data_IF_568967052201
#
_entry.id   IF_568967052201
#
_cell.length_a   1.000
_cell.length_b   1.000
_cell.length_c   1.000
_cell.angle_alpha   90.00
_cell.angle_beta   90.00
_cell.angle_gamma   90.00
#
_symmetry.space_group_name_H-M   'P 1'
#
loop_
_entity.id
_entity.type
_entity.pdbx_description
1 polymer ?
#
# COMPACT_ATOMS: atom_id res chain seq x y z
N UNK A 1 16.13 21.79 -27.73
CA UNK A 1 17.55 21.16 -27.55
C UNK A 1 17.73 21.05 -26.42
N UNK A 2 18.15 22.45 -25.82
CA UNK A 2 18.93 22.21 -24.82
C UNK A 2 17.81 21.92 -23.78
N UNK A 3 16.64 21.55 -23.47
CA UNK A 3 16.16 21.70 -22.40
C UNK A 3 15.72 19.86 -22.67
N UNK A 4 15.44 18.81 -23.60
CA UNK A 4 15.46 17.97 -23.61
C UNK A 4 16.81 17.14 -23.07
N UNK A 5 17.67 17.65 -23.09
CA UNK A 5 19.30 17.52 -22.94
C UNK A 5 19.44 17.39 -21.25
N UNK A 6 19.26 18.68 -20.86
CA UNK A 6 18.57 18.99 -19.30
C UNK A 6 17.74 17.80 -18.90
N UNK A 7 16.65 17.94 -19.32
CA UNK A 7 15.63 16.62 -18.40
C UNK A 7 16.42 15.33 -18.84
N UNK A 8 16.98 14.83 -19.66
CA UNK A 8 17.61 13.47 -19.82
C UNK A 8 18.85 13.54 -18.82
N UNK A 9 19.29 14.62 -18.72
CA UNK A 9 20.60 14.38 -17.28
C UNK A 9 19.62 14.76 -16.51
N UNK A 10 18.67 15.20 -15.81
CA UNK A 10 18.23 14.98 -14.68
C UNK A 10 17.77 13.80 -14.59
N UNK A 11 16.77 13.14 -15.75
CA UNK A 11 16.35 12.01 -15.73
C UNK A 11 17.50 10.95 -15.08
N UNK A 12 18.88 11.08 -15.49
CA UNK A 12 19.91 9.93 -15.51
C UNK A 12 20.35 10.01 -14.38
N UNK A 13 20.96 11.60 -13.69
CA UNK A 13 21.11 11.66 -12.18
C UNK A 13 20.34 11.40 -11.39
N UNK A 14 18.66 12.32 -11.15
CA UNK A 14 17.86 10.97 -10.36
C UNK A 14 18.12 10.08 -10.45
N UNK A 15 17.65 9.62 -11.78
CA UNK A 15 17.36 7.85 -11.80
C UNK A 15 18.64 7.18 -10.54
N UNK A 16 20.15 7.83 -11.38
CA UNK A 16 21.06 6.78 -10.65
C UNK A 16 21.31 7.52 -8.92
N UNK A 17 20.73 8.72 -8.43
CA UNK A 17 21.29 8.69 -6.90
C UNK A 17 19.29 7.93 -6.49
N UNK A 18 18.70 7.57 -7.27
CA UNK A 18 17.52 6.87 -6.89
C UNK A 18 17.86 5.48 -6.52
N UNK A 19 18.52 4.87 -7.28
CA UNK A 19 19.34 3.32 -7.33
C UNK A 19 20.16 3.03 -6.08
N UNK A 20 21.03 4.07 -5.85
CA UNK A 20 22.05 4.13 -5.02
C UNK A 20 21.75 4.45 -3.79
N UNK A 21 20.23 5.29 -3.67
CA UNK A 21 19.78 5.35 -2.20
C UNK A 21 19.02 4.11 -2.02
N UNK A 22 18.32 3.72 -3.01
CA UNK A 22 17.44 2.19 -2.86
C UNK A 22 18.38 0.99 -2.65
N UNK A 23 19.91 0.91 -3.45
CA UNK A 23 20.69 -0.36 -2.79
C UNK A 23 21.53 -0.32 -1.47
N UNK A 24 21.09 1.12 -1.08
CA UNK A 24 21.91 1.25 0.09
C UNK A 24 20.62 1.36 1.07
N UNK A 25 19.30 1.37 0.97
CA UNK A 25 18.33 0.98 2.17
C UNK A 25 18.45 -0.54 1.79
N UNK A 26 18.23 -1.06 0.66
CA UNK A 26 18.26 -2.52 0.94
C UNK A 26 19.40 -3.05 1.34
N UNK A 27 20.96 -2.70 1.58
CA UNK A 27 21.52 -3.28 2.14
C UNK A 27 21.93 -2.55 3.56
N UNK A 28 21.36 -2.18 3.92
CA UNK A 28 20.92 -1.43 5.74
C UNK A 28 20.14 -2.24 5.67
N UNK A 29 18.85 -2.74 5.14
CA UNK A 29 18.36 -3.73 5.66
C UNK A 29 18.50 -5.17 6.44
N UNK A 30 19.46 -5.51 4.50
CA UNK A 30 19.97 -6.89 4.81
C UNK A 30 20.77 -7.19 6.02
N UNK A 31 21.52 -6.27 6.28
CA UNK A 31 22.40 -5.57 7.75
C UNK A 31 21.66 -6.31 8.54
N UNK A 32 20.92 -5.43 8.74
CA UNK A 32 20.37 -5.13 9.94
C UNK A 32 19.43 -6.62 9.91
N UNK A 33 18.29 -7.19 9.08
CA UNK A 33 18.13 -8.14 9.38
C UNK A 33 18.91 -9.93 9.68
N UNK A 34 20.11 -9.63 8.81
CA UNK A 34 21.12 -10.79 9.27
C UNK A 34 22.49 -10.30 10.89
N UNK A 35 21.67 -9.52 11.44
CA UNK A 35 22.84 -8.76 13.08
C UNK A 35 21.58 -9.80 14.26
N UNK A 36 23.18 -10.44 14.66
CA UNK A 36 22.85 -10.77 15.60
C UNK A 36 23.41 -10.31 17.21
N UNK A 37 22.24 -10.23 17.72
CA UNK A 37 22.87 -9.42 19.14
C UNK A 37 23.49 -10.65 20.09
N UNK A 38 23.98 -10.47 20.97
CA UNK A 38 25.05 -10.92 22.00
C UNK A 38 23.20 -12.06 23.06
N UNK A 39 22.45 -11.11 23.02
CA UNK A 39 21.21 -11.79 23.79
C UNK A 39 20.57 -13.05 22.70
N UNK A 40 20.88 -12.85 21.40
CA UNK A 40 20.37 -13.89 20.69
C UNK A 40 21.00 -14.95 20.12
N UNK A 41 22.31 -14.99 20.15
CA UNK A 41 23.25 -16.13 20.04
C UNK A 41 23.02 -17.34 20.22
N UNK A 42 22.42 -17.68 21.18
CA UNK A 42 21.71 -19.28 21.98
C UNK A 42 20.56 -19.10 20.76
N UNK A 43 20.19 -18.59 20.32
CA UNK A 43 18.47 -18.99 19.24
C UNK A 43 19.60 -19.58 17.94
N UNK A 44 20.32 -18.76 17.77
CA UNK A 44 21.54 -19.09 16.73
C UNK A 44 21.43 -20.43 16.51
N UNK A 45 22.76 -20.60 17.59
CA UNK A 45 23.83 -21.36 17.54
C UNK A 45 23.37 -23.08 18.22
N UNK A 46 22.45 -22.75 19.46
CA UNK A 46 21.47 -23.71 19.99
C UNK A 46 20.49 -24.40 19.19
N UNK A 47 19.51 -23.75 18.97
CA UNK A 47 18.63 -23.96 18.06
C UNK A 47 17.84 -23.96 16.52
N UNK A 48 19.09 -23.14 15.92
CA UNK A 48 19.37 -23.71 14.72
C UNK A 48 18.66 -22.34 13.56
N UNK A 49 18.38 -21.25 14.44
CA UNK A 49 16.98 -19.95 14.02
C UNK A 49 17.86 -19.23 12.96
N UNK A 50 17.38 -18.60 11.85
CA UNK A 50 17.81 -17.82 10.91
C UNK A 50 17.53 -16.28 11.85
N UNK A 51 18.65 -15.23 11.64
CA UNK A 51 18.63 -14.24 12.32
C UNK A 51 18.01 -13.29 11.94
N UNK A 52 17.16 -13.37 10.52
CA UNK A 52 16.41 -12.61 9.73
C UNK A 52 14.86 -13.15 10.62
N UNK A 53 14.86 -14.25 11.02
CA UNK A 53 13.53 -14.66 11.50
C UNK A 53 12.90 -13.93 12.98
N UNK A 54 14.67 -14.16 13.63
CA UNK A 54 15.00 -13.69 15.20
C UNK A 54 14.82 -12.14 15.13
N UNK A 55 14.86 -11.23 14.28
CA UNK A 55 14.51 -9.86 14.03
C UNK A 55 13.06 -9.11 13.34
N UNK A 56 12.59 -10.32 12.80
CA UNK A 56 10.81 -10.01 12.50
C UNK A 56 9.68 -10.29 13.49
N UNK A 57 10.30 -10.93 14.54
CA UNK A 57 9.53 -11.26 15.13
C UNK A 57 9.26 -9.90 16.48
N UNK A 58 7.82 -10.18 17.23
CA UNK A 58 7.81 -9.18 18.23
C UNK A 58 8.18 -8.94 19.57
N UNK A 59 9.05 -9.95 20.07
CA UNK A 59 9.81 -10.14 21.20
C UNK A 59 11.22 -9.80 21.15
N UNK A 60 11.70 -8.21 21.59
CA UNK A 60 12.91 -8.61 21.84
C UNK A 60 13.95 -9.29 23.50
N UNK A 61 13.33 -10.05 23.92
CA UNK A 61 13.67 -10.93 25.13
C UNK A 61 13.84 -12.46 24.98
N UNK A 62 14.19 -12.78 24.66
CA UNK A 62 14.14 -14.52 23.83
C UNK A 62 14.79 -15.32 24.65
N UNK A 63 15.82 -14.97 25.29
CA UNK A 63 16.92 -15.84 26.02
C UNK A 63 15.68 -16.14 27.45
N UNK A 64 15.18 -15.48 28.07
CA UNK A 64 14.56 -15.63 29.11
C UNK A 64 12.60 -15.24 28.88
N UNK A 65 12.28 -15.82 27.86
CA UNK A 65 10.87 -15.49 27.43
C UNK A 65 10.15 -16.79 28.24
N UNK A 66 9.00 -16.36 29.06
CA UNK A 66 8.40 -17.60 29.89
C UNK A 66 7.52 -18.27 28.25
N UNK A 67 7.55 -19.27 28.57
CA UNK A 67 7.00 -20.39 28.11
C UNK A 67 5.52 -20.08 27.87
N UNK A 68 4.99 -19.59 26.58
CA UNK A 68 3.25 -19.44 26.57
C UNK A 68 2.95 -20.55 26.75
N UNK A 69 1.58 -20.44 27.80
CA UNK A 69 0.71 -20.81 28.18
C UNK A 69 -0.40 -21.67 27.00
N UNK A 70 -1.17 -22.61 27.16
CA UNK A 70 -1.60 -22.85 25.87
C UNK A 70 -2.69 -22.04 25.23
N UNK A 71 -3.22 -21.02 26.38
CA UNK A 71 -4.44 -19.59 26.15
C UNK A 71 -3.35 -19.03 25.42
N UNK A 72 -2.52 -18.22 25.98
CA UNK A 72 -1.52 -17.05 25.50
C UNK A 72 -1.40 -17.55 23.79
N UNK A 73 -0.31 -19.26 23.75
CA UNK A 73 -0.25 -19.47 22.26
C UNK A 73 -1.49 -19.40 21.65
N UNK A 74 -2.88 -19.77 21.92
CA UNK A 74 -3.64 -19.61 21.10
C UNK A 74 -4.26 -18.54 20.46
N UNK A 75 -3.87 -17.11 21.78
CA UNK A 75 -3.95 -16.00 21.57
C UNK A 75 -3.74 -15.37 20.66
N UNK A 76 -2.33 -15.83 20.63
CA UNK A 76 -1.39 -14.46 19.69
C UNK A 76 -1.43 -15.58 18.43
N UNK A 77 -1.81 -16.56 18.43
CA UNK A 77 -1.94 -17.52 16.76
C UNK A 77 -3.05 -16.88 16.16
N UNK A 78 -4.30 -16.73 17.26
CA UNK A 78 -5.48 -16.49 16.62
C UNK A 78 -5.58 -14.78 16.11
N UNK A 79 -4.74 -13.64 16.92
CA UNK A 79 -4.61 -12.02 16.51
C UNK A 79 -3.68 -12.16 15.13
N UNK A 80 -2.58 -12.93 15.72
CA UNK A 80 -1.87 -13.45 14.27
C UNK A 80 -2.45 -13.61 12.74
N UNK A 81 -2.97 -14.27 13.04
CA UNK A 81 -3.80 -15.35 11.44
C UNK A 81 -4.43 -13.68 11.06
N UNK A 82 -5.43 -13.29 12.00
CA UNK A 82 -6.67 -12.27 12.12
C UNK A 82 -5.82 -10.89 11.70
N UNK A 83 -4.99 -10.65 12.26
CA UNK A 83 -4.68 -9.37 11.63
C UNK A 83 -3.70 -10.04 10.04
N UNK A 84 -3.18 -10.70 9.72
CA UNK A 84 -2.97 -11.10 8.04
C UNK A 84 -3.86 -11.13 7.79
N UNK A 85 -4.93 -11.78 7.23
CA UNK A 85 -6.71 -11.62 6.91
C UNK A 85 -6.97 -10.34 6.66
N UNK A 86 -7.03 -9.37 7.56
CA UNK A 86 -7.68 -8.31 7.24
C UNK A 86 -6.24 -7.29 6.72
N UNK A 87 -5.46 -7.73 6.98
CA UNK A 87 -3.95 -6.64 6.15
C UNK A 87 -4.49 -7.20 4.47
N UNK A 88 -4.11 -8.66 3.95
CA UNK A 88 -4.74 -9.01 2.92
C UNK A 88 -6.05 -8.44 2.08
N UNK A 89 -6.72 -8.00 3.01
CA UNK A 89 -8.25 -6.97 2.56
C UNK A 89 -7.91 -5.55 2.21
N UNK A 90 -7.40 -4.91 3.45
CA UNK A 90 -6.51 -3.80 3.23
C UNK A 90 -5.93 -3.70 1.82
N UNK A 91 -4.59 -4.30 1.60
CA UNK A 91 -3.88 -4.19 0.45
C UNK A 91 -4.55 -4.69 -0.98
N UNK A 92 -5.48 -5.55 -0.48
CA UNK A 92 -6.32 -5.74 -2.08
C UNK A 92 -7.09 -4.76 -2.57
N UNK A 93 -7.92 -3.80 -1.28
CA UNK A 93 -8.63 -2.88 -1.54
C UNK A 93 -7.93 -1.74 -1.94
N UNK A 94 -6.59 -1.17 -1.50
CA UNK A 94 -5.78 -0.16 -2.24
C UNK A 94 -5.01 -0.85 -3.18
N UNK A 95 -5.30 -2.05 -3.77
CA UNK A 95 -4.65 -2.25 -5.25
C UNK A 95 -5.42 -2.20 -6.05
N UNK A 96 -6.85 -2.61 -5.72
CA UNK A 96 -8.07 -2.04 -6.76
C UNK A 96 -8.58 -0.75 -6.95
N UNK A 97 -8.53 0.24 -5.86
CA UNK A 97 -8.53 1.98 -5.85
C UNK A 97 -6.91 2.16 -6.61
N UNK A 98 -6.05 1.61 -6.75
CA UNK A 98 -4.95 2.30 -7.75
C UNK A 98 -5.06 1.54 -9.23
N UNK A 99 -5.63 0.21 -9.04
CA UNK A 99 -5.37 -0.63 -11.08
C UNK A 99 -7.00 0.11 -11.79
N UNK A 100 -7.80 0.02 -11.18
CA UNK A 100 -8.80 0.52 -11.31
C UNK A 100 -8.88 2.47 -11.79
N UNK A 101 -8.88 2.91 -12.23
CA UNK A 101 -8.83 4.16 -13.64
C UNK A 101 -9.87 5.19 -12.15
N UNK A 102 -10.02 4.67 -10.92
CA UNK A 102 -11.14 5.33 -10.48
C UNK A 102 -10.31 6.36 -9.65
N UNK A 103 -9.40 6.40 -9.34
CA UNK A 103 -8.15 7.30 -8.68
C UNK A 103 -7.93 8.29 -9.34
N UNK A 104 -8.02 8.48 -10.58
CA UNK A 104 -8.18 9.93 -11.35
C UNK A 104 -9.55 10.16 -11.90
N UNK A 105 -10.34 9.81 -11.49
CA UNK A 105 -11.97 10.05 -11.89
C UNK A 105 -11.94 10.79 -10.45
N UNK A 106 -12.93 11.89 -10.78
CA UNK A 106 -13.45 12.66 -9.73
C UNK A 106 -15.39 12.45 -9.76
N UNK A 107 -16.05 12.26 -9.39
CA UNK A 107 -17.49 12.68 -8.76
C UNK A 107 -17.97 13.87 -8.98
N UNK A 108 -18.17 14.61 -10.05
CA UNK A 108 -18.55 15.60 -9.78
C UNK A 108 -20.53 16.29 -10.02
N UNK A 109 -21.00 16.86 -8.91
CA UNK A 109 -22.32 16.87 -8.71
C UNK A 109 -22.37 18.98 -9.10
N UNK A 110 -22.94 19.24 -9.98
CA UNK A 110 -22.72 20.72 -10.69
C UNK A 110 -24.08 21.31 -10.08
N UNK A 111 -23.84 22.15 -9.44
CA UNK A 111 -24.79 22.75 -8.47
C UNK A 111 -25.91 23.38 -9.12
N UNK A 112 -25.63 23.94 -10.55
CA UNK A 112 -26.50 24.85 -11.09
C UNK A 112 -27.92 23.69 -11.49
N UNK A 113 -27.38 22.62 -11.96
CA UNK A 113 -28.35 21.51 -13.21
C UNK A 113 -28.78 20.36 -11.82
N UNK A 114 -28.14 20.08 -10.64
CA UNK A 114 -27.71 18.53 -10.31
C UNK A 114 -27.70 17.58 -11.11
N UNK A 115 -27.06 17.97 -12.26
CA UNK A 115 -26.24 16.54 -12.84
C UNK A 115 -25.36 16.40 -12.46
N UNK A 116 -24.70 14.90 -12.52
CA UNK A 116 -23.94 14.40 -11.47
C UNK A 116 -23.30 13.67 -12.64
N UNK A 117 -21.78 14.03 -12.77
CA UNK A 117 -21.00 13.31 -13.83
C UNK A 117 -19.67 12.68 -13.14
N UNK A 118 -18.79 11.98 -13.88
CA UNK A 118 -17.28 11.86 -13.58
C UNK A 118 -16.82 12.64 -14.00
N UNK A 119 -15.27 12.76 -13.55
CA UNK A 119 -14.71 13.83 -14.95
C UNK A 119 -13.15 12.95 -14.86
N UNK A 120 -11.73 13.02 -15.35
CA UNK A 120 -11.03 12.72 -15.20
C UNK A 120 -10.19 13.87 -16.69
N UNK A 121 -9.04 13.25 -16.56
CA UNK A 121 -8.22 13.94 -17.35
C UNK A 121 -8.28 13.80 -18.93
N UNK A 122 -8.44 15.16 -19.97
CA UNK A 122 -9.20 14.94 -21.12
C UNK A 122 -10.85 14.18 -21.13
N UNK A 123 -11.69 13.89 -20.34
CA UNK A 123 -12.68 13.35 -20.53
C UNK A 123 -13.78 13.32 -19.35
N UNK A 124 -15.45 13.66 -19.67
CA UNK A 124 -16.02 13.34 -18.91
C UNK A 124 -17.15 12.34 -19.09
N UNK A 125 -18.14 11.51 -18.52
CA UNK A 125 -18.96 10.33 -18.46
C UNK A 125 -19.58 10.56 -17.33
N UNK A 126 -21.05 9.84 -17.85
CA UNK A 126 -22.11 9.78 -16.63
C UNK A 126 -21.92 8.94 -15.65
N UNK A 127 -22.50 9.50 -14.33
CA UNK A 127 -22.22 8.44 -13.14
C UNK A 127 -23.08 6.84 -12.87
N UNK A 128 -22.37 5.85 -13.66
CA UNK A 128 -23.21 4.72 -13.82
C UNK A 128 -22.00 3.75 -14.78
N UNK A 129 -22.01 2.35 -14.92
CA UNK A 129 -21.96 1.53 -15.99
C UNK A 129 -22.56 1.59 -17.76
N UNK A 130 -23.56 1.69 -17.52
CA UNK A 130 -24.17 2.42 -18.58
C UNK A 130 -23.46 3.45 -19.39
N UNK A 131 -23.19 3.04 -20.55
CA UNK A 131 -22.34 4.10 -21.53
C UNK A 131 -23.51 4.68 -21.74
N UNK A 132 -23.93 5.89 -21.48
CA UNK A 132 -25.40 6.83 -21.70
C UNK A 132 -24.76 7.85 -23.00
N UNK A 133 -23.68 8.50 -22.34
CA UNK A 133 -22.47 9.33 -22.57
C UNK A 133 -21.40 9.69 -22.22
N UNK A 134 -20.40 10.19 -23.11
CA UNK A 134 -19.14 10.20 -23.06
C UNK A 134 -18.78 11.66 -23.55
N UNK A 135 -17.97 12.94 -22.98
CA UNK A 135 -18.20 14.17 -23.32
C UNK A 135 -16.55 14.30 -23.43
N UNK A 136 -15.32 14.25 -24.55
CA UNK A 136 -14.42 14.78 -24.87
C UNK A 136 -14.02 15.70 -24.97
N UNK A 137 -12.99 16.46 -24.99
CA UNK A 137 -12.70 17.75 -25.97
C UNK A 137 -13.04 17.60 -27.78
N UNK A 138 -12.87 16.77 -28.04
CA UNK A 138 -13.50 16.64 -29.25
C UNK A 138 -14.71 16.83 -29.77
N UNK A 139 -15.90 16.15 -28.28
CA UNK A 139 -16.70 16.28 -28.72
C UNK A 139 -17.39 17.83 -28.34
N UNK A 140 -16.39 18.27 -27.48
CA UNK A 140 -16.68 19.49 -27.33
C UNK A 140 -16.22 20.79 -27.97
N UNK A 141 -15.70 20.35 -29.24
CA UNK A 141 -15.67 21.02 -29.98
C UNK A 141 -16.14 21.15 -32.12
N UNK A 142 -17.27 19.51 -31.74
CA UNK A 142 -17.92 19.76 -32.78
C UNK A 142 -19.82 19.72 -31.79
N UNK A 143 -20.25 20.78 -32.26
CA UNK A 143 -21.67 21.25 -31.76
C UNK A 143 -22.78 19.77 -32.26
N UNK A 144 -22.99 19.28 -33.42
CA UNK A 144 -23.32 18.18 -33.51
C UNK A 144 -23.29 16.74 -32.76
N UNK A 145 -21.98 16.70 -32.30
CA UNK A 145 -21.80 15.45 -31.29
C UNK A 145 -22.42 16.02 -29.89
N UNK A 146 -21.86 17.23 -29.51
CA UNK A 146 -22.78 17.43 -28.26
C UNK A 146 -23.89 17.91 -27.66
N UNK A 147 -24.68 18.04 -28.96
CA UNK A 147 -26.37 18.24 -28.98
C UNK A 147 -26.65 16.60 -28.68
N UNK A 148 -26.18 15.45 -29.59
CA UNK A 148 -26.28 14.65 -29.13
C UNK A 148 -26.71 13.50 -27.65
N UNK A 149 -26.03 14.44 -26.95
CA UNK A 149 -26.13 14.19 -25.12
C UNK A 149 -27.39 15.06 -25.27
N UNK A 150 -28.67 14.09 -24.92
CA UNK A 150 -29.72 14.74 -24.28
C UNK A 150 -29.85 14.30 -22.99
N UNK A 151 -28.94 13.64 -22.21
CA UNK A 151 -28.76 13.09 -20.82
C UNK A 151 -28.65 14.52 -20.07
N UNK A 152 -28.10 15.37 -20.53
CA UNK A 152 -27.83 16.36 -19.03
C UNK A 152 -28.00 17.53 -19.65
N UNK A 153 -28.31 18.66 -19.21
CA UNK A 153 -28.53 19.90 -19.06
C UNK A 153 -27.55 20.51 -20.22
N UNK A 154 -27.90 21.80 -20.77
CA UNK A 154 -27.15 22.67 -21.82
C UNK A 154 -26.37 23.20 -21.14
N UNK A 155 -25.97 23.99 -19.81
CA UNK A 155 -25.64 24.58 -18.81
C UNK A 155 -24.44 23.49 -18.54
N UNK A 156 -25.14 22.12 -17.92
CA UNK A 156 -24.12 21.21 -17.51
C UNK A 156 -23.14 20.69 -18.98
N UNK A 157 -22.82 20.77 -20.00
CA UNK A 157 -22.60 20.63 -20.98
C UNK A 157 -21.07 21.65 -20.81
N UNK A 158 -22.06 22.99 -21.00
CA UNK A 158 -20.92 24.11 -21.18
C UNK A 158 -19.72 23.79 -19.96
N UNK A 159 -20.03 23.50 -19.17
CA UNK A 159 -19.46 23.57 -17.93
C UNK A 159 -18.73 22.52 -18.23
N UNK A 160 -18.88 21.34 -18.61
CA UNK A 160 -17.65 20.09 -18.48
C UNK A 160 -16.93 20.84 -20.13
N UNK A 161 -17.08 21.19 -21.01
CA UNK A 161 -16.29 21.69 -22.25
C UNK A 161 -15.37 22.86 -21.83
N UNK A 162 -15.83 23.67 -20.71
CA UNK A 162 -15.11 24.78 -19.69
C UNK A 162 -14.02 24.18 -19.26
N UNK A 163 -14.01 22.50 -18.34
CA UNK A 163 -13.18 22.49 -17.51
C UNK A 163 -12.45 21.55 -18.70
N UNK A 164 -12.73 20.86 -19.60
CA UNK A 164 -11.73 20.42 -20.50
C UNK A 164 -11.03 20.93 -21.23
N UNK A 165 -11.28 22.11 -21.68
CA UNK A 165 -10.69 23.53 -22.40
C UNK A 165 -9.69 23.81 -21.43
N UNK A 166 -9.75 23.69 -20.05
CA UNK A 166 -9.08 24.71 -19.46
C UNK A 166 -7.97 23.77 -19.15
N UNK A 167 -8.17 22.55 -18.76
CA UNK A 167 -7.31 21.65 -18.52
C UNK A 167 -6.06 21.35 -20.14
N UNK A 168 -6.73 21.45 -21.25
CA UNK A 168 -5.65 21.79 -22.27
C UNK A 168 -4.93 22.89 -22.45
N UNK A 169 -5.64 23.85 -21.66
CA UNK A 169 -4.47 25.25 -21.97
C UNK A 169 -3.36 24.83 -20.80
N UNK A 170 -4.07 25.27 -19.60
CA UNK A 170 -3.07 24.25 -18.45
C UNK A 170 -2.21 23.39 -18.03
N UNK A 171 -2.42 21.96 -18.92
CA UNK A 171 -1.70 21.00 -18.66
C UNK A 171 -2.75 19.83 -17.60
N UNK A 172 -3.43 20.65 -16.51
CA UNK A 172 -3.88 20.45 -15.35
C UNK A 172 -5.51 20.79 -15.54
N UNK A 173 -6.26 19.55 -14.43
CA UNK A 173 -7.89 19.69 -13.82
C UNK A 173 -7.83 21.13 -12.83
N UNK A 174 -8.44 21.65 -12.70
CA UNK A 174 -9.05 22.68 -11.84
C UNK A 174 -9.13 22.38 -10.81
N UNK A 175 -7.63 23.44 -10.07
CA UNK A 175 -7.40 22.98 -8.61
C UNK A 175 -8.30 22.15 -7.71
N UNK A 176 -9.79 22.46 -7.56
CA UNK A 176 -10.62 21.76 -6.79
C UNK A 176 -10.77 20.12 -7.18
N UNK A 177 -10.59 19.87 -8.52
CA UNK A 177 -10.53 18.59 -8.91
C UNK A 177 -9.42 18.21 -8.35
N UNK A 178 -8.20 18.40 -8.95
CA UNK A 178 -7.21 17.90 -8.31
C UNK A 178 -6.47 17.85 -7.06
N UNK A 179 -7.21 18.64 -6.21
CA UNK A 179 -7.03 18.27 -4.88
C UNK A 179 -7.60 17.03 -3.94
N UNK A 180 -9.04 16.75 -4.67
CA UNK A 180 -10.09 15.62 -4.29
C UNK A 180 -9.23 14.44 -4.78
N UNK A 181 -8.64 14.16 -6.50
CA UNK A 181 -7.23 12.89 -6.84
C UNK A 181 -6.60 13.07 -5.79
N UNK A 182 -5.56 13.99 -5.44
CA UNK A 182 -4.65 13.94 -4.54
C UNK A 182 -5.06 13.55 -3.11
N UNK A 183 -6.11 13.68 -2.68
CA UNK A 183 -6.34 13.26 -1.09
C UNK A 183 -6.86 11.55 -1.28
N UNK A 184 -7.57 11.18 -2.52
CA UNK A 184 -7.81 10.08 -3.09
C UNK A 184 -6.38 9.13 -3.29
N UNK A 185 -5.53 9.96 -3.71
CA UNK A 185 -4.10 8.82 -4.17
C UNK A 185 -3.58 8.87 -2.18
N UNK A 186 -3.80 10.22 -1.40
CA UNK A 186 -2.96 9.87 -0.26
C UNK A 186 -3.54 9.02 0.66
N UNK A 187 -5.35 8.75 0.94
CA UNK A 187 -6.02 8.00 1.28
C UNK A 187 -5.81 6.05 0.61
N UNK A 188 -5.41 6.19 -0.42
CA UNK A 188 -5.27 4.72 -0.68
C UNK A 188 -3.39 4.59 -0.26
N UNK A 189 -2.78 5.19 -0.26
CA UNK A 189 -1.59 5.36 0.13
C UNK A 189 -1.21 5.11 1.73
N UNK A 190 -1.90 5.47 2.38
CA UNK A 190 -2.08 5.10 3.67
C UNK A 190 -2.72 3.91 4.15
N UNK A 191 -3.98 3.37 3.42
CA UNK A 191 -4.59 2.17 3.47
C UNK A 191 -3.49 1.57 3.07
N UNK A 192 -2.31 1.41 1.82
CA UNK A 192 -1.61 -0.05 1.66
C UNK A 192 -0.19 0.40 2.82
N UNK A 193 -0.47 1.50 3.58
CA UNK A 193 0.93 1.64 4.30
C UNK A 193 0.32 0.95 5.26
N UNK A 194 -0.68 0.86 5.97
CA UNK A 194 -1.35 0.43 7.02
C UNK A 194 -1.26 -1.21 7.19
N UNK A 195 -1.73 -1.43 6.03
CA UNK A 195 -2.29 -2.91 5.30
C UNK A 195 -0.76 -3.96 5.83
N UNK A 196 0.47 -3.42 4.92
CA UNK A 196 1.87 -3.30 5.32
C UNK A 196 2.89 -4.02 6.68
N UNK A 197 1.81 -2.54 7.40
CA UNK A 197 2.17 -3.00 8.79
C UNK A 197 1.64 -3.73 9.76
N UNK A 198 0.16 -3.90 9.32
CA UNK A 198 -0.48 -5.43 10.11
C UNK A 198 0.18 -6.50 9.75
N UNK A 199 0.82 -6.78 7.86
CA UNK A 199 1.06 -8.10 8.20
C UNK A 199 2.34 -7.90 8.76
N UNK A 200 3.01 -6.98 8.80
CA UNK A 200 4.55 -6.98 9.63
C UNK A 200 4.12 -7.62 10.87
N UNK A 201 3.23 -7.13 11.73
CA UNK A 201 2.87 -7.10 13.17
C UNK A 201 2.09 -9.16 13.54
N UNK A 202 1.09 -9.03 12.13
CA UNK A 202 0.95 -10.44 12.35
C UNK A 202 1.75 -11.06 12.10
N UNK A 203 2.37 -11.19 11.35
CA UNK A 203 3.65 -12.41 10.51
C UNK A 203 4.61 -11.94 11.99
N UNK A 204 5.06 -11.45 12.50
CA UNK A 204 6.04 -11.16 13.47
C UNK A 204 5.06 -12.02 14.70
N UNK A 205 4.14 -11.70 15.02
CA UNK A 205 3.72 -12.84 16.06
C UNK A 205 3.58 -13.93 15.78
N UNK A 206 3.37 -14.57 14.69
CA UNK A 206 3.14 -15.88 14.62
C UNK A 206 4.55 -16.40 14.40
N UNK A 207 5.94 -15.37 13.69
CA UNK A 207 6.91 -16.24 14.31
C UNK A 207 7.43 -15.51 15.99
N UNK A 208 7.16 -15.27 16.84
CA UNK A 208 7.33 -15.13 18.11
C UNK A 208 6.56 -16.50 18.52
N UNK A 209 5.87 -16.75 18.19
CA UNK A 209 4.32 -18.51 18.82
C UNK A 209 6.01 -19.70 18.33
N UNK A 210 6.51 -19.69 16.93
CA UNK A 210 7.02 -20.42 16.67
C UNK A 210 8.41 -20.65 17.05
N UNK A 211 9.08 -19.55 17.51
CA UNK A 211 10.34 -19.27 18.24
C UNK A 211 10.08 -19.86 20.25
N UNK A 212 8.86 -19.30 20.40
CA UNK A 212 9.23 -19.94 21.40
C UNK A 212 8.42 -21.36 21.30
N UNK A 213 7.90 -21.80 20.99
CA UNK A 213 7.79 -23.28 20.51
C UNK A 213 9.13 -24.19 20.92
N UNK A 214 10.21 -23.53 20.26
CA UNK A 214 11.24 -24.09 19.69
C UNK A 214 12.07 -24.09 20.85
N UNK A 215 12.16 -23.11 21.68
CA UNK A 215 12.54 -22.79 23.06
C UNK A 215 12.80 -24.29 24.21
N UNK A 216 10.68 -23.96 24.31
CA UNK A 216 10.12 -24.95 24.71
C UNK A 216 10.57 -26.31 24.85
N UNK A 217 11.13 -26.78 23.62
CA UNK A 217 11.40 -28.14 22.81
C UNK A 217 12.11 -28.28 23.60
N UNK A 218 13.42 -27.78 23.27
CA UNK A 218 14.93 -27.55 23.77
C UNK A 218 15.19 -27.51 25.52
N UNK A 219 14.20 -26.75 26.21
CA UNK A 219 14.47 -26.78 27.58
C UNK A 219 13.63 -27.92 28.25
N UNK A 220 12.36 -28.89 27.42
CA UNK A 220 11.97 -29.87 27.89
C UNK A 220 13.27 -31.29 27.84
N UNK A 221 14.43 -31.10 26.69
CA UNK A 221 14.78 -31.81 26.52
C UNK A 221 16.18 -31.69 27.28
N UNK A 222 16.91 -30.73 27.14
CA UNK A 222 17.81 -30.26 28.32
C UNK A 222 16.84 -30.78 30.27
N UNK A 223 16.04 -30.61 30.36
CA UNK A 223 15.55 -31.34 32.15
C UNK A 223 15.41 -32.42 31.64
N UNK A 224 15.62 -33.56 30.62
CA UNK A 224 15.63 -34.86 30.63
C UNK A 224 16.55 -35.39 30.72
N UNK A 225 17.90 -35.03 29.76
CA UNK A 225 19.13 -35.17 30.05
C UNK A 225 19.41 -34.97 31.27
N UNK A 226 19.26 -33.82 32.25
CA UNK A 226 19.32 -33.96 33.56
C UNK A 226 18.99 -34.36 34.78
N UNK A 227 17.82 -34.69 34.31
CA UNK A 227 17.60 -36.11 35.17
C UNK A 227 18.02 -37.29 34.81
N UNK A 228 18.50 -37.89 33.52
CA UNK A 228 19.57 -39.28 33.31
C UNK A 228 20.96 -38.87 33.68
N UNK A 229 21.82 -37.77 34.10
CA UNK A 229 22.48 -37.37 35.09
C UNK A 229 22.51 -37.71 36.26
N UNK A 230 21.22 -37.64 36.49
CA UNK A 230 21.07 -37.35 38.66
C UNK A 230 20.49 -39.32 38.95
N UNK A 231 20.72 -39.79 37.54
CA UNK A 231 20.16 -41.65 37.86
C UNK A 231 21.46 -42.46 37.59
#
# INVERSE_FOLDING_TARGET
MLITQLNAFLATAIGGFIFTLLAGIIKHLYSWLNSVKKGEEFLVEELDLNPALIRLSVSNNKRNTKIYSPLEKTIFFGLGTLLIAIAIGIVWLSFSIFTNDNLYQVKEDYAKTHDTFIIRSGLAKNTGNNKEWEITLETCNHPDLLDKVNSIKGETKEYICQILSDENKDGALPLRLTKIIWANIAFATVLLLSGLWMLFFGSGALIDVYINKKIAQFNKKEIEKSYQYLT
#
